data_IF_816982079849
#
_entry.id   IF_816982079849
#
_cell.length_a   1.000
_cell.length_b   1.000
_cell.length_c   1.000
_cell.angle_alpha   90.00
_cell.angle_beta   90.00
_cell.angle_gamma   90.00
#
_symmetry.space_group_name_H-M   'P 1'
#
loop_
_entity.id
_entity.type
_entity.pdbx_description
1 polymer ?
#
# COMPACT_ATOMS: atom_id res chain seq x y z
N UNK A 1 -45.52 1.07 65.10
CA UNK A 1 -44.73 0.74 63.98
C UNK A 1 -44.89 1.42 62.63
N UNK A 2 -43.87 2.30 61.98
CA UNK A 2 -43.51 2.61 60.92
C UNK A 2 -43.39 1.95 59.89
N UNK A 3 -44.03 2.27 58.89
CA UNK A 3 -44.23 1.60 57.72
C UNK A 3 -42.93 2.11 56.91
N UNK A 4 -41.89 1.55 56.16
CA UNK A 4 -41.20 2.54 55.35
C UNK A 4 -41.60 2.62 54.40
N UNK A 5 -41.20 3.59 53.43
CA UNK A 5 -41.97 3.58 51.99
C UNK A 5 -40.56 3.31 51.16
N UNK A 6 -40.06 2.43 50.83
CA UNK A 6 -38.89 1.79 49.94
C UNK A 6 -39.38 1.98 48.48
N UNK A 7 -38.70 3.89 47.84
CA UNK A 7 -38.76 3.89 47.29
C UNK A 7 -38.32 3.12 46.05
N UNK A 8 -38.32 2.05 45.02
CA UNK A 8 -37.36 1.61 44.38
C UNK A 8 -36.83 2.49 42.96
N UNK A 9 -35.97 2.91 43.53
CA UNK A 9 -34.82 3.85 42.28
C UNK A 9 -34.99 2.98 41.20
N UNK A 10 -35.85 2.60 40.07
CA UNK A 10 -36.04 2.42 38.58
C UNK A 10 -34.50 3.28 38.16
N UNK A 11 -33.62 2.43 38.39
CA UNK A 11 -32.44 3.10 37.96
C UNK A 11 -32.51 3.36 36.16
N UNK A 12 -32.28 4.58 36.46
CA UNK A 12 -32.71 5.78 35.21
C UNK A 12 -31.42 5.07 34.00
N UNK A 13 -32.17 4.15 33.01
CA UNK A 13 -31.38 3.06 32.25
C UNK A 13 -30.36 4.15 31.83
N UNK A 14 -29.34 3.93 31.75
CA UNK A 14 -27.91 4.27 31.26
C UNK A 14 -28.64 4.02 29.67
N UNK A 15 -28.74 4.56 29.16
CA UNK A 15 -29.47 4.76 27.56
C UNK A 15 -28.11 3.79 26.91
N UNK A 16 -27.82 2.93 26.37
CA UNK A 16 -26.35 2.21 25.85
C UNK A 16 -26.06 2.92 24.64
N UNK A 17 -25.55 4.03 24.98
CA UNK A 17 -24.68 4.47 23.96
C UNK A 17 -24.08 3.91 22.82
N UNK A 18 -23.49 2.57 22.63
CA UNK A 18 -23.69 1.86 22.16
C UNK A 18 -24.76 1.34 20.93
N UNK A 19 -26.26 1.32 21.10
CA UNK A 19 -27.21 1.18 20.45
C UNK A 19 -27.97 2.14 20.27
N UNK A 20 -27.00 3.38 20.20
CA UNK A 20 -27.99 4.65 19.83
C UNK A 20 -27.84 5.08 18.03
N UNK A 21 -26.13 4.40 17.42
CA UNK A 21 -25.53 4.56 16.80
C UNK A 21 -24.70 3.45 15.73
N UNK A 22 -25.81 2.52 16.06
CA UNK A 22 -25.45 0.97 14.90
C UNK A 22 -27.28 1.55 14.07
N UNK A 23 -26.79 1.27 12.62
CA UNK A 23 -27.55 0.90 11.92
C UNK A 23 -27.77 -0.54 11.39
N UNK A 24 -28.25 -1.36 10.56
CA UNK A 24 -28.61 -2.60 10.46
C UNK A 24 -28.26 -2.95 8.52
N UNK A 25 -26.92 -2.94 8.19
CA UNK A 25 -26.76 -3.36 6.90
C UNK A 25 -27.73 -4.38 6.27
N UNK A 26 -27.54 -4.49 4.57
CA UNK A 26 -28.73 -5.07 4.13
C UNK A 26 -28.01 -6.88 4.18
N UNK A 27 -27.41 -7.10 4.69
CA UNK A 27 -26.44 -8.48 5.46
C UNK A 27 -27.20 -8.57 6.44
N UNK A 28 -27.76 -7.51 7.59
CA UNK A 28 -28.22 -8.33 8.99
C UNK A 28 -27.08 -7.61 9.76
N UNK A 29 -26.07 -6.77 9.80
CA UNK A 29 -24.76 -6.72 10.66
C UNK A 29 -25.20 -5.36 10.99
N UNK A 30 -24.80 -5.38 12.42
CA UNK A 30 -24.96 -3.78 12.88
C UNK A 30 -23.60 -2.89 12.46
N UNK A 31 -23.95 -2.28 11.75
CA UNK A 31 -22.86 -0.93 11.49
C UNK A 31 -22.98 0.60 11.93
N UNK A 32 -21.49 1.03 13.08
CA UNK A 32 -21.70 2.32 13.56
C UNK A 32 -22.34 3.34 12.33
N UNK A 33 -23.19 4.24 12.39
CA UNK A 33 -23.20 5.32 11.46
C UNK A 33 -22.63 6.81 11.74
N UNK A 34 -21.34 6.65 12.89
CA UNK A 34 -21.00 7.70 13.42
C UNK A 34 -19.71 7.87 12.93
N UNK A 35 -19.46 8.78 11.59
CA UNK A 35 -18.47 8.44 10.75
C UNK A 35 -16.71 9.06 11.45
N UNK A 36 -17.08 9.09 12.62
CA UNK A 36 -15.64 9.80 13.68
C UNK A 36 -15.58 8.30 14.57
N UNK A 37 -15.97 7.25 14.65
CA UNK A 37 -16.33 6.43 15.34
C UNK A 37 -14.94 5.12 15.28
N UNK A 38 -14.06 5.40 16.60
CA UNK A 38 -12.62 4.50 16.00
C UNK A 38 -13.05 3.12 15.50
N UNK A 39 -12.80 3.37 13.88
CA UNK A 39 -12.61 1.69 13.53
C UNK A 39 -11.52 0.68 14.85
N UNK A 40 -12.39 -0.09 15.36
CA UNK A 40 -11.24 -0.88 16.08
C UNK A 40 -9.67 -0.81 16.65
N UNK A 41 -9.95 -0.43 17.43
CA UNK A 41 -8.51 -0.88 18.51
C UNK A 41 -8.30 -2.91 18.00
N UNK A 42 -7.43 -3.12 18.03
CA UNK A 42 -7.08 -4.33 17.55
C UNK A 42 -7.17 -5.39 18.79
N UNK A 43 -7.68 -6.15 19.02
CA UNK A 43 -7.64 -7.00 20.31
C UNK A 43 -5.90 -7.51 20.24
N UNK A 44 -5.62 -7.56 21.91
CA UNK A 44 -4.47 -7.69 22.41
C UNK A 44 -3.88 -8.82 22.44
N UNK A 45 -2.50 -8.59 22.09
CA UNK A 45 -1.80 -10.02 21.70
C UNK A 45 -0.12 -9.94 20.84
N UNK A 46 0.79 -9.35 21.47
CA UNK A 46 1.98 -9.45 21.28
C UNK A 46 2.96 -8.30 20.68
N UNK A 47 3.55 -8.07 21.80
CA UNK A 47 4.84 -6.61 21.96
C UNK A 47 5.40 -6.67 20.51
N UNK A 48 5.58 -5.32 19.84
CA UNK A 48 6.88 -5.09 19.64
C UNK A 48 7.23 -3.37 19.55
N UNK A 49 8.49 -2.90 19.91
CA UNK A 49 8.45 -1.80 20.27
C UNK A 49 8.82 -1.56 18.78
N UNK A 50 8.70 0.00 18.18
CA UNK A 50 9.92 0.41 17.11
C UNK A 50 8.64 1.91 16.82
N UNK A 51 9.20 2.64 17.59
CA UNK A 51 9.07 4.19 17.43
C UNK A 51 10.52 4.91 16.66
N UNK A 52 9.44 5.21 15.38
CA UNK A 52 10.85 5.69 14.75
C UNK A 52 9.99 6.36 13.55
N UNK A 53 9.95 8.24 14.29
CA UNK A 53 9.65 8.94 13.41
C UNK A 53 10.76 9.40 12.87
N UNK A 54 10.59 9.22 11.21
CA UNK A 54 11.66 9.72 10.71
C UNK A 54 11.39 11.25 9.79
N UNK A 55 11.19 12.02 10.34
CA UNK A 55 11.48 13.53 10.35
C UNK A 55 12.32 13.42 9.34
N UNK A 56 12.21 13.95 8.32
CA UNK A 56 12.95 14.25 6.57
C UNK A 56 13.33 15.64 6.84
N UNK A 57 14.69 15.65 7.54
CA UNK A 57 15.25 17.14 7.74
C UNK A 57 16.03 17.15 6.77
N UNK A 58 16.45 18.27 6.09
CA UNK A 58 17.47 18.58 5.40
C UNK A 58 18.94 18.38 5.77
N UNK A 59 19.95 17.89 5.32
CA UNK A 59 21.38 17.65 5.54
C UNK A 59 22.33 17.51 4.32
N UNK A 60 23.43 18.95 4.63
CA UNK A 60 23.81 19.19 3.51
C UNK A 60 25.10 19.24 3.98
N UNK A 61 26.23 18.42 4.12
CA UNK A 61 27.71 18.71 4.51
C UNK A 61 28.39 17.48 3.46
N UNK A 62 29.56 17.92 2.17
CA UNK A 62 30.56 18.17 2.94
C UNK A 62 31.80 16.75 3.30
N UNK A 63 31.98 16.28 2.18
CA UNK A 63 32.87 15.35 2.31
C UNK A 63 34.30 15.23 1.70
N UNK A 64 35.31 15.96 2.76
CA UNK A 64 36.75 16.12 2.47
C UNK A 64 37.34 14.56 2.84
N UNK A 65 37.59 14.02 2.25
CA UNK A 65 38.39 12.61 2.15
C UNK A 65 40.36 13.04 2.07
N UNK A 66 40.11 13.18 3.25
CA UNK A 66 41.91 13.20 3.25
C UNK A 66 42.58 11.48 3.15
N UNK A 67 43.37 11.40 2.54
CA UNK A 67 43.95 10.06 2.44
C UNK A 67 45.54 10.66 2.28
N UNK A 68 46.09 9.74 3.68
CA UNK A 68 47.38 10.81 3.63
C UNK A 68 48.50 9.40 2.96
N UNK A 69 49.80 10.04 2.66
CA UNK A 69 50.99 9.78 2.27
C UNK A 69 51.84 8.86 1.20
N UNK A 70 52.14 9.97 -0.02
CA UNK A 70 53.41 9.77 -0.05
C UNK A 70 53.89 10.63 -1.29
N UNK A 71 55.39 11.39 -0.58
CA UNK A 71 56.07 12.13 -1.47
C UNK A 71 57.41 11.47 -2.17
N UNK A 72 58.13 12.11 -3.16
CA UNK A 72 58.07 12.95 -3.94
C UNK A 72 58.59 12.94 -5.26
N UNK A 73 58.21 13.66 -6.05
CA UNK A 73 58.86 14.05 -7.58
C UNK A 73 58.13 13.49 -9.12
N UNK A 74 58.00 14.74 -9.84
CA UNK A 74 58.65 15.01 -11.00
C UNK A 74 56.98 14.63 -12.16
N UNK A 75 56.67 15.79 -12.96
CA UNK A 75 56.59 16.01 -14.32
C UNK A 75 55.21 15.68 -15.24
N UNK A 76 54.90 16.72 -15.33
CA UNK A 76 54.21 17.74 -16.33
C UNK A 76 52.81 17.04 -16.37
N UNK A 77 52.03 18.01 -16.50
CA UNK A 77 50.76 18.50 -17.52
C UNK A 77 49.56 18.64 -17.56
N UNK A 78 48.82 20.07 -16.83
CA UNK A 78 47.67 20.50 -17.44
C UNK A 78 47.88 21.78 -17.88
N UNK A 79 47.07 22.65 -18.54
CA UNK A 79 47.07 23.33 -19.24
C UNK A 79 46.80 24.57 -18.00
N UNK A 80 47.54 25.59 -18.26
CA UNK A 80 47.38 26.89 -18.26
C UNK A 80 45.97 27.24 -18.27
N UNK A 81 44.97 27.44 -17.37
CA UNK A 81 44.40 29.13 -17.14
C UNK A 81 44.67 30.19 -15.98
N UNK A 82 44.44 31.45 -16.48
CA UNK A 82 44.70 32.17 -15.82
C UNK A 82 43.61 31.79 -14.63
N UNK A 83 44.74 31.86 -13.30
CA UNK A 83 43.26 31.97 -11.51
C UNK A 83 43.18 33.24 -11.95
N UNK A 84 41.85 33.72 -12.61
CA UNK A 84 40.85 34.93 -12.20
C UNK A 84 41.06 35.36 -10.69
N UNK A 85 41.77 36.31 -10.52
CA UNK A 85 41.59 36.59 -8.85
C UNK A 85 40.10 37.12 -8.05
N UNK A 86 39.51 36.47 -7.10
CA UNK A 86 38.44 36.52 -6.45
C UNK A 86 37.55 37.41 -6.58
N UNK A 87 38.08 38.57 -6.90
CA UNK A 87 37.50 40.05 -7.60
C UNK A 87 36.86 40.03 -8.74
N UNK A 88 38.04 39.31 -9.96
CA UNK A 88 37.61 39.24 -11.28
C UNK A 88 36.15 38.58 -11.40
N UNK A 89 36.43 37.51 -11.27
CA UNK A 89 35.14 36.01 -10.51
C UNK A 89 33.54 37.06 -10.08
N UNK A 90 33.83 38.12 -9.28
CA UNK A 90 32.54 38.52 -8.79
C UNK A 90 31.82 39.90 -9.46
N UNK A 91 32.85 40.29 -10.37
CA UNK A 91 32.44 41.03 -11.36
C UNK A 91 31.90 40.66 -12.57
N UNK A 92 32.68 39.57 -13.11
CA UNK A 92 31.46 38.50 -14.40
C UNK A 92 30.64 38.12 -13.91
N UNK A 93 30.44 38.15 -12.21
CA UNK A 93 29.14 37.42 -11.86
C UNK A 93 28.32 38.36 -12.02
N UNK A 94 28.30 39.32 -11.92
CA UNK A 94 27.81 40.85 -11.33
C UNK A 94 26.98 40.98 -12.75
N UNK A 95 28.28 40.70 -13.69
CA UNK A 95 27.88 41.66 -15.70
C UNK A 95 26.75 40.63 -16.10
N UNK A 96 26.78 38.95 -15.64
CA UNK A 96 26.46 38.42 -16.08
C UNK A 96 24.97 38.75 -15.52
N UNK A 97 24.85 38.74 -14.00
CA UNK A 97 23.57 39.28 -13.66
C UNK A 97 22.31 40.59 -14.26
N UNK A 98 23.71 41.50 -14.36
CA UNK A 98 22.99 42.67 -15.38
C UNK A 98 22.26 42.60 -16.74
N UNK A 99 23.35 41.32 -17.11
CA UNK A 99 22.60 40.97 -18.43
C UNK A 99 21.33 40.09 -18.81
N UNK A 100 20.86 39.31 -17.45
CA UNK A 100 19.50 38.44 -17.44
C UNK A 100 18.92 39.54 -16.65
N UNK A 101 18.88 40.82 -16.51
CA UNK A 101 17.75 41.83 -16.18
C UNK A 101 17.62 42.66 -17.46
N UNK A 102 18.59 42.75 -18.26
CA UNK A 102 18.04 43.20 -20.02
C UNK A 102 17.10 42.14 -20.19
N UNK A 103 17.39 41.26 -20.31
CA UNK A 103 16.43 40.18 -20.94
C UNK A 103 15.27 40.05 -20.80
N UNK A 104 14.57 40.26 -19.21
CA UNK A 104 13.20 40.14 -18.93
C UNK A 104 12.23 41.31 -19.49
N UNK A 105 12.80 42.65 -19.62
CA UNK A 105 12.27 44.11 -20.01
C UNK A 105 11.44 43.79 -21.48
N UNK A 106 11.22 42.84 -22.14
CA UNK A 106 11.22 43.04 -23.45
C UNK A 106 10.62 41.89 -24.14
N UNK A 107 9.59 41.56 -23.19
CA UNK A 107 8.66 40.46 -24.05
C UNK A 107 7.10 40.79 -23.88
N UNK A 108 6.58 42.17 -24.96
CA UNK A 108 5.64 42.17 -25.22
C UNK A 108 5.38 43.07 -27.15
N UNK A 109 5.65 41.86 -28.01
CA UNK A 109 5.33 42.13 -29.18
C UNK A 109 5.03 40.76 -30.26
N UNK A 110 3.74 40.22 -29.99
CA UNK A 110 3.80 39.08 -31.18
C UNK A 110 4.27 39.66 -32.91
N UNK A 111 4.48 38.62 -33.13
CA UNK A 111 4.88 38.72 -35.22
C UNK A 111 6.35 39.24 -35.42
N UNK A 112 7.26 37.70 -35.49
CA UNK A 112 7.37 37.27 -36.56
C UNK A 112 8.67 35.97 -36.37
N UNK A 113 8.02 35.13 -37.11
CA UNK A 113 9.13 33.86 -37.02
C UNK A 113 10.59 34.29 -37.30
N UNK A 114 11.08 34.87 -36.80
CA UNK A 114 12.57 35.18 -37.08
C UNK A 114 13.02 33.77 -37.17
N UNK A 115 13.72 33.45 -37.92
CA UNK A 115 14.62 32.37 -38.57
C UNK A 115 16.14 32.27 -38.02
N UNK A 116 15.92 33.39 -37.32
CA UNK A 116 17.24 33.26 -36.08
C UNK A 116 16.68 32.43 -35.20
N UNK A 117 15.62 32.76 -34.61
CA UNK A 117 15.27 32.24 -33.34
C UNK A 117 15.12 31.02 -33.42
N UNK A 118 14.52 30.18 -35.00
CA UNK A 118 14.38 28.78 -34.93
C UNK A 118 15.34 28.14 -34.85
N UNK A 119 15.51 27.14 -33.77
CA UNK A 119 16.46 25.97 -32.65
C UNK A 119 16.59 25.19 -34.27
N UNK A 120 17.85 24.93 -34.64
CA UNK A 120 17.98 24.24 -35.98
C UNK A 120 17.81 22.85 -35.74
N UNK A 121 17.78 22.42 -33.88
CA UNK A 121 16.97 20.86 -33.56
C UNK A 121 15.66 20.63 -33.51
N UNK A 122 14.99 21.44 -33.55
CA UNK A 122 13.82 21.68 -33.88
C UNK A 122 13.60 20.91 -35.43
N UNK A 123 13.24 19.82 -35.32
CA UNK A 123 13.14 18.40 -36.22
C UNK A 123 11.75 19.56 -37.16
N UNK A 124 11.88 20.43 -37.99
CA UNK A 124 11.09 20.40 -38.82
C UNK A 124 9.76 19.84 -39.55
N UNK A 125 8.73 19.61 -38.72
CA UNK A 125 7.80 18.58 -39.37
C UNK A 125 7.37 17.41 -40.07
N UNK A 126 7.64 16.63 -38.95
CA UNK A 126 7.59 15.64 -39.10
C UNK A 126 5.33 15.35 -39.16
N UNK A 127 4.80 15.65 -39.53
CA UNK A 127 3.39 15.90 -39.66
C UNK A 127 3.02 14.46 -39.65
N UNK A 128 2.93 13.36 -38.84
CA UNK A 128 2.39 11.77 -38.81
C UNK A 128 0.96 12.47 -39.16
N UNK A 129 0.43 11.97 -40.65
CA UNK A 129 -0.89 11.43 -40.87
C UNK A 129 -1.47 10.72 -39.87
N UNK A 130 -3.20 10.69 -40.08
CA UNK A 130 -3.79 9.67 -38.90
C UNK A 130 -3.61 8.10 -39.87
N UNK A 131 -3.88 8.18 -41.13
CA UNK A 131 -3.07 7.30 -41.64
C UNK A 131 -1.81 6.06 -41.43
N UNK A 132 -0.98 6.85 -40.54
CA UNK A 132 0.54 6.01 -40.86
C UNK A 132 0.36 5.73 -39.23
N UNK A 133 -0.38 6.24 -38.42
CA UNK A 133 -0.50 5.46 -36.84
C UNK A 133 -1.07 4.02 -37.17
N UNK A 134 -1.87 3.43 -37.91
CA UNK A 134 -2.70 2.62 -38.12
C UNK A 134 -1.62 1.33 -38.64
N UNK A 135 -0.76 1.69 -39.31
CA UNK A 135 0.76 0.38 -39.26
C UNK A 135 0.69 -0.22 -38.12
N UNK A 136 0.96 -1.21 -37.83
CA UNK A 136 1.43 -2.10 -36.61
C UNK A 136 3.12 -1.38 -36.77
N UNK A 137 3.45 -0.59 -35.70
CA UNK A 137 4.59 0.02 -35.14
C UNK A 137 5.38 -1.74 -34.75
N UNK A 138 6.39 -1.75 -34.96
CA UNK A 138 7.20 -2.90 -34.49
C UNK A 138 7.53 -2.28 -32.75
N UNK A 139 6.92 -2.75 -31.81
CA UNK A 139 6.80 -2.58 -30.38
C UNK A 139 8.30 -2.35 -29.45
N UNK A 140 8.47 -1.02 -29.49
CA UNK A 140 10.19 -0.76 -29.02
C UNK A 140 10.44 -1.75 -27.91
N UNK A 141 11.58 -2.10 -27.79
CA UNK A 141 12.38 -2.93 -26.75
C UNK A 141 11.64 -2.58 -25.35
N UNK A 142 11.37 -1.70 -24.71
CA UNK A 142 10.59 -1.38 -23.70
C UNK A 142 9.73 -1.87 -23.78
N UNK A 143 8.64 -1.25 -24.53
CA UNK A 143 7.33 -1.81 -24.66
C UNK A 143 7.09 -3.29 -24.89
N UNK A 144 7.77 -4.72 -25.16
CA UNK A 144 7.98 -5.73 -25.41
C UNK A 144 8.17 -6.50 -23.70
N UNK A 145 9.28 -5.59 -23.47
CA UNK A 145 9.73 -6.11 -21.74
C UNK A 145 8.87 -5.41 -21.03
N UNK A 146 7.63 -4.73 -21.42
CA UNK A 146 6.67 -4.55 -20.41
C UNK A 146 5.20 -5.16 -20.33
N UNK A 147 5.53 -5.52 -21.89
CA UNK A 147 4.00 -6.32 -21.80
C UNK A 147 4.77 -7.85 -21.50
N UNK A 148 5.67 -8.58 -21.95
CA UNK A 148 6.74 -9.43 -21.18
C UNK A 148 6.24 -9.97 -19.42
N UNK A 149 6.55 -8.44 -19.03
CA UNK A 149 5.81 -8.22 -17.34
C UNK A 149 4.94 -8.52 -17.63
N UNK A 150 3.66 -7.67 -17.93
CA UNK A 150 2.77 -8.05 -17.70
C UNK A 150 2.19 -9.06 -18.04
N UNK A 151 2.56 -10.14 -19.36
CA UNK A 151 1.85 -11.07 -19.14
C UNK A 151 2.55 -11.95 -18.46
N UNK A 152 3.86 -11.93 -17.76
CA UNK A 152 4.13 -13.11 -17.08
C UNK A 152 3.55 -13.02 -15.23
N UNK A 153 3.08 -11.73 -14.85
CA UNK A 153 2.24 -11.55 -13.95
C UNK A 153 0.52 -12.00 -13.95
N UNK A 154 0.09 -11.62 -15.25
CA UNK A 154 -0.70 -12.34 -15.33
C UNK A 154 -0.87 -13.77 -15.57
N UNK A 155 0.03 -14.47 -16.11
CA UNK A 155 -0.11 -15.98 -16.02
C UNK A 155 0.74 -16.45 -14.35
N UNK A 156 1.09 -15.86 -13.56
CA UNK A 156 1.84 -15.92 -11.97
C UNK A 156 0.01 -15.64 -11.39
N UNK A 157 -0.62 -14.87 -11.33
CA UNK A 157 -2.40 -14.34 -10.79
C UNK A 157 -2.79 -15.85 -11.17
N UNK A 158 -2.72 -15.92 -12.80
CA UNK A 158 -3.81 -17.51 -13.24
C UNK A 158 -3.66 -18.90 -12.63
N UNK A 159 -2.27 -19.11 -12.05
CA UNK A 159 -1.48 -20.22 -12.04
C UNK A 159 -1.73 -19.86 -10.13
N UNK A 160 -2.14 -18.61 -9.63
CA UNK A 160 -2.04 -18.85 -8.08
C UNK A 160 -3.72 -18.67 -7.79
N UNK A 161 -4.77 -18.37 -8.55
CA UNK A 161 -6.23 -18.42 -9.18
C UNK A 161 -6.26 -19.60 -8.98
N UNK A 162 -5.37 -20.76 -10.32
CA UNK A 162 -5.92 -22.30 -9.98
C UNK A 162 -5.33 -22.87 -8.98
N UNK A 163 -4.25 -22.37 -7.79
CA UNK A 163 -3.89 -23.02 -6.61
C UNK A 163 -2.60 -24.10 -7.48
N UNK A 164 -1.93 -23.61 -8.25
CA UNK A 164 -0.60 -23.96 -8.64
C UNK A 164 0.40 -23.61 -7.91
N UNK A 165 0.67 -22.44 -7.27
CA UNK A 165 1.71 -21.80 -6.81
C UNK A 165 2.23 -22.53 -5.09
N UNK A 166 3.51 -22.41 -4.61
CA UNK A 166 3.39 -23.22 -3.66
C UNK A 166 2.57 -22.26 -2.53
N UNK A 167 2.92 -21.07 -2.65
CA UNK A 167 1.71 -20.42 -1.88
C UNK A 167 0.34 -20.94 -1.93
N UNK A 168 -0.80 -20.63 -2.58
CA UNK A 168 -2.09 -21.26 -2.94
C UNK A 168 -1.79 -22.78 -2.34
N UNK A 169 -1.08 -23.56 -3.06
CA UNK A 169 -0.90 -25.17 -2.27
C UNK A 169 -1.06 -25.12 -0.74
N UNK A 170 -0.17 -24.41 -0.26
CA UNK A 170 -0.08 -24.45 1.77
C UNK A 170 -1.36 -23.66 1.84
N UNK A 171 -2.22 -22.83 1.28
CA UNK A 171 -3.02 -22.22 1.74
C UNK A 171 -4.39 -23.36 2.14
N UNK A 172 -4.05 -24.31 0.36
CA UNK A 172 -5.38 -25.41 0.50
C UNK A 172 -4.84 -26.51 1.40
N UNK A 173 -3.73 -26.28 1.44
CA UNK A 173 -3.33 -28.00 2.46
C UNK A 173 -3.73 -27.18 3.80
N UNK A 174 -3.83 -26.17 4.52
CA UNK A 174 -4.16 -25.25 5.08
C UNK A 174 -5.74 -25.81 5.90
N UNK A 175 -6.32 -25.42 4.51
CA UNK A 175 -7.83 -25.32 4.58
C UNK A 175 -8.49 -26.73 4.78
N UNK A 176 -7.66 -28.04 4.31
CA UNK A 176 -7.60 -29.38 3.68
C UNK A 176 -7.77 -29.36 5.49
N UNK A 177 -6.94 -29.21 6.29
CA UNK A 177 -6.62 -30.08 7.22
C UNK A 177 -7.77 -29.28 8.75
N UNK A 178 -8.14 -28.16 8.25
CA UNK A 178 -9.36 -27.25 9.36
C UNK A 178 -10.54 -28.37 8.64
N UNK A 179 -11.03 -28.46 7.17
CA UNK A 179 -11.92 -29.31 6.89
C UNK A 179 -12.13 -30.82 7.34
N UNK A 180 -10.83 -31.66 7.45
CA UNK A 180 -10.42 -32.74 8.36
C UNK A 180 -10.54 -32.76 9.66
N UNK A 181 -10.60 -31.33 10.70
CA UNK A 181 -10.81 -31.33 11.98
C UNK A 181 -12.07 -31.14 12.18
N UNK A 182 -12.83 -30.40 11.37
CA UNK A 182 -14.04 -30.43 11.71
C UNK A 182 -15.10 -31.43 11.35
N UNK A 183 -14.77 -32.44 10.29
CA UNK A 183 -15.30 -33.52 9.71
C UNK A 183 -14.92 -34.24 10.63
N UNK A 184 -13.95 -34.51 11.59
CA UNK A 184 -13.47 -35.25 12.48
C UNK A 184 -14.64 -34.74 13.59
N UNK A 185 -14.77 -33.53 13.89
CA UNK A 185 -15.17 -33.61 14.97
C UNK A 185 -16.64 -33.45 15.05
N UNK A 186 -17.46 -33.06 13.46
CA UNK A 186 -18.57 -33.72 13.45
C UNK A 186 -18.84 -35.23 13.81
N UNK A 187 -17.83 -36.14 13.18
CA UNK A 187 -18.36 -37.41 12.82
C UNK A 187 -18.25 -37.70 14.91
N UNK A 188 -17.15 -37.77 15.53
CA UNK A 188 -17.52 -37.63 16.57
C UNK A 188 -18.60 -37.11 17.63
N UNK A 189 -19.47 -36.29 17.28
CA UNK A 189 -20.83 -35.11 18.01
C UNK A 189 -21.36 -36.27 17.06
N UNK A 190 -21.72 -36.69 16.00
CA UNK A 190 -22.71 -37.40 15.70
C UNK A 190 -22.31 -39.41 16.20
N UNK A 191 -21.30 -39.68 16.17
CA UNK A 191 -21.62 -40.89 16.61
C UNK A 191 -22.03 -41.20 18.40
N UNK A 192 -21.45 -39.79 19.01
CA UNK A 192 -22.17 -39.86 20.36
C UNK A 192 -23.27 -39.24 21.05
N UNK A 193 -23.84 -38.93 19.78
CA UNK A 193 -25.32 -38.49 19.93
C UNK A 193 -26.02 -40.05 18.96
N UNK A 194 -25.90 -40.63 18.13
CA UNK A 194 -26.25 -41.63 18.23
C UNK A 194 -26.45 -42.60 19.04
N UNK A 195 -24.98 -42.93 19.94
CA UNK A 195 -25.04 -43.39 20.88
C UNK A 195 -25.90 -43.45 22.33
N UNK A 196 -25.89 -42.31 22.58
CA UNK A 196 -27.05 -41.43 23.25
C UNK A 196 -28.78 -41.65 22.95
N UNK A 197 -28.62 -41.87 21.55
CA UNK A 197 -30.14 -41.81 21.61
C UNK A 197 -30.53 -43.15 21.46
N UNK A 198 -29.40 -45.05 21.19
CA UNK A 198 -29.00 -45.76 21.42
C UNK A 198 -30.03 -46.03 22.54
N UNK A 199 -29.06 -45.67 23.77
CA UNK A 199 -29.08 -45.57 25.16
C UNK A 199 -30.29 -45.43 25.18
N UNK A 200 -30.59 -44.21 25.31
CA UNK A 200 -32.32 -43.53 25.40
C UNK A 200 -33.47 -44.62 25.27
N UNK A 201 -33.23 -45.08 23.31
CA UNK A 201 -34.21 -45.96 22.93
C UNK A 201 -34.02 -47.24 23.60
N UNK A 202 -32.92 -48.01 23.77
CA UNK A 202 -33.33 -49.06 24.91
C UNK A 202 -33.57 -48.73 26.48
N UNK A 203 -33.26 -47.72 27.32
CA UNK A 203 -33.66 -47.64 28.31
C UNK A 203 -35.21 -47.21 28.15
N UNK A 204 -35.78 -46.90 27.00
CA UNK A 204 -37.39 -46.17 26.88
C UNK A 204 -37.71 -47.78 26.27
N UNK A 205 -37.52 -49.07 25.68
CA UNK A 205 -37.49 -50.49 25.43
C UNK A 205 -37.91 -51.25 26.82
N UNK A 206 -37.11 -50.47 27.56
CA UNK A 206 -36.86 -51.88 28.92
C UNK A 206 -37.97 -51.31 29.80
N UNK A 207 -38.34 -50.05 29.87
CA UNK A 207 -39.72 -49.16 30.60
C UNK A 207 -40.61 -49.62 29.94
N UNK A 208 -40.99 -49.70 28.83
CA UNK A 208 -42.01 -50.41 28.15
C UNK A 208 -42.43 -51.70 28.44
N UNK A 209 -41.46 -52.56 28.39
CA UNK A 209 -41.64 -53.91 28.77
C UNK A 209 -41.81 -54.55 29.79
N UNK A 210 -41.20 -53.10 31.23
CA UNK A 210 -41.55 -53.35 32.85
C UNK A 210 -43.10 -53.29 32.99
N UNK A 211 -43.72 -52.15 32.38
CA UNK A 211 -44.73 -51.33 32.22
C UNK A 211 -45.92 -52.49 31.54
N UNK A 212 -45.71 -53.20 30.81
CA UNK A 212 -46.37 -54.25 30.21
C UNK A 212 -46.10 -55.97 31.13
N UNK A 213 -45.45 -55.95 31.79
CA UNK A 213 -45.63 -56.95 32.68
C UNK A 213 -45.89 -57.26 34.04
#
# INVERSE_FOLDING_TARGET
MGRGTFKQKRGGGRKCVFSKHLTLDENGTAVSTDRWAPRGRRTEGDDDDDDDDDESEEESEEESEESEEDAPAAAASSGAQPELSRAERKELKKKKAQAKQQTEDGADEDEDEDPLLANPNITAGKRLNISDLAAPRALSRREREEKEKKEAKERYWKLHAAGKTDEAKADLARLAKIRAEREAAQAKRKAEAEAKAAEIEAKRKEQMAKKRS
#
